data_IF_868804520081
#
_entry.id   IF_868804520081
#
_cell.length_a   1.000
_cell.length_b   1.000
_cell.length_c   1.000
_cell.angle_alpha   90.00
_cell.angle_beta   90.00
_cell.angle_gamma   90.00
#
_symmetry.space_group_name_H-M   'P 1'
#
loop_
_entity.id
_entity.type
_entity.pdbx_description
1 polymer ?
#
# COMPACT_ATOMS: atom_id res chain seq x y z
N UNK A 1 19.64 15.77 -11.57
CA UNK A 1 17.76 16.05 -12.26
C UNK A 1 17.25 14.68 -11.78
N UNK A 2 15.62 14.84 -11.52
CA UNK A 2 14.49 13.93 -10.96
C UNK A 2 14.33 13.07 -12.65
N UNK A 3 13.60 11.72 -12.22
CA UNK A 3 13.94 11.17 -14.02
C UNK A 3 12.84 9.84 -12.91
N UNK A 4 12.08 9.68 -14.28
CA UNK A 4 11.25 8.64 -14.23
C UNK A 4 11.24 7.63 -15.12
N UNK A 5 11.30 6.13 -14.59
CA UNK A 5 12.14 5.14 -15.74
C UNK A 5 10.94 3.75 -15.48
N UNK A 6 10.46 2.96 -16.37
CA UNK A 6 9.97 1.61 -15.89
C UNK A 6 11.81 0.77 -15.62
N UNK A 7 10.84 0.23 -14.61
CA UNK A 7 12.09 -1.06 -14.43
C UNK A 7 10.92 -2.45 -14.74
N UNK A 8 11.79 -3.46 -14.05
CA UNK A 8 11.58 -4.81 -14.48
C UNK A 8 11.00 -4.91 -15.91
N UNK A 9 10.49 -6.17 -16.06
CA UNK A 9 9.70 -6.58 -17.27
C UNK A 9 8.20 -7.24 -17.37
N UNK A 10 7.97 -7.45 -15.91
CA UNK A 10 6.29 -7.76 -15.83
C UNK A 10 5.37 -6.67 -15.69
N UNK A 11 4.35 -6.73 -16.38
CA UNK A 11 3.34 -5.73 -16.72
C UNK A 11 2.06 -6.38 -15.81
N UNK A 12 1.74 -5.82 -14.68
CA UNK A 12 0.51 -6.25 -13.95
C UNK A 12 -0.27 -5.62 -14.53
N UNK A 13 -1.86 -6.33 -14.41
CA UNK A 13 -2.92 -5.54 -14.49
C UNK A 13 -3.21 -4.74 -13.29
N UNK A 14 -3.26 -4.91 -11.85
CA UNK A 14 -3.37 -3.99 -10.98
C UNK A 14 -2.36 -3.70 -9.81
N UNK A 15 -1.37 -3.28 -10.61
CA UNK A 15 -0.20 -3.37 -9.32
C UNK A 15 -0.29 -2.89 -8.22
N UNK A 16 -0.06 -3.38 -7.19
CA UNK A 16 -0.43 -2.65 -5.54
C UNK A 16 0.41 -2.95 -4.38
N UNK A 17 0.48 -2.40 -3.05
CA UNK A 17 1.07 -2.91 -2.00
C UNK A 17 2.46 -2.65 -2.10
N UNK A 18 3.17 -1.45 -3.16
CA UNK A 18 4.72 -2.15 -2.90
C UNK A 18 5.42 -1.38 -1.45
N UNK A 19 6.34 -2.32 -1.27
CA UNK A 19 7.02 -2.38 0.10
C UNK A 19 8.63 -2.94 -0.25
N UNK A 20 9.41 -1.86 0.49
CA UNK A 20 11.09 -2.16 0.35
C UNK A 20 11.65 -2.75 1.46
N UNK A 21 11.53 -3.96 1.17
CA UNK A 21 12.76 -4.73 1.99
C UNK A 21 13.82 -5.51 1.35
N UNK A 22 14.75 -6.13 2.74
CA UNK A 22 15.96 -6.83 2.07
C UNK A 22 16.40 -6.84 0.63
N UNK A 23 16.55 -5.33 0.98
CA UNK A 23 17.39 -4.81 -1.22
C UNK A 23 16.59 -5.51 -2.09
N UNK A 24 15.07 -5.47 -1.78
CA UNK A 24 13.96 -5.84 -2.82
C UNK A 24 13.08 -5.16 -3.00
N UNK A 25 12.21 -4.88 -3.91
CA UNK A 25 10.76 -4.13 -3.78
C UNK A 25 9.84 -5.50 -4.04
N UNK A 26 8.92 -5.75 -3.01
CA UNK A 26 7.65 -6.57 -2.62
C UNK A 26 6.30 -5.85 -3.26
N UNK A 27 5.68 -6.45 -3.87
CA UNK A 27 4.29 -5.89 -4.58
C UNK A 27 3.63 -6.86 -4.77
N UNK A 28 2.39 -6.42 -5.37
CA UNK A 28 1.04 -7.59 -5.61
C UNK A 28 0.48 -6.96 -7.38
N UNK A 29 0.24 -8.22 -7.86
CA UNK A 29 -0.79 -7.93 -8.76
C UNK A 29 -2.35 -8.58 -8.56
N UNK A 30 -3.01 -7.22 -8.15
CA UNK A 30 -4.41 -7.92 -7.68
C UNK A 30 -4.87 -9.01 -8.26
N UNK A 31 -5.38 -8.14 -9.58
CA UNK A 31 -6.27 -9.08 -10.19
C UNK A 31 -5.51 -10.48 -11.15
N UNK A 32 -4.29 -10.61 -11.00
CA UNK A 32 -3.36 -11.85 -11.38
C UNK A 32 -3.16 -12.75 -10.08
N UNK A 33 -3.72 -12.50 -8.92
CA UNK A 33 -3.76 -13.31 -7.90
C UNK A 33 -1.74 -13.49 -7.90
N UNK A 34 -1.46 -12.70 -7.26
CA UNK A 34 -0.17 -12.45 -7.57
C UNK A 34 0.61 -12.27 -6.70
N UNK A 35 1.98 -12.34 -5.75
CA UNK A 35 2.88 -11.45 -4.80
C UNK A 35 4.13 -11.39 -5.90
N UNK A 36 4.66 -10.17 -5.93
CA UNK A 36 5.82 -10.02 -6.79
C UNK A 36 7.43 -9.72 -5.74
N UNK A 37 8.20 -9.72 -6.55
CA UNK A 37 9.93 -9.31 -5.81
C UNK A 37 10.41 -9.12 -7.32
N UNK A 38 10.73 -7.46 -6.67
CA UNK A 38 11.73 -7.54 -7.93
C UNK A 38 12.68 -7.08 -7.18
N UNK A 39 14.01 -7.34 -8.22
CA UNK A 39 15.73 -7.13 -7.23
C UNK A 39 16.45 -6.23 -8.39
N UNK A 40 16.53 -4.69 -8.15
CA UNK A 40 16.79 -3.78 -8.62
C UNK A 40 18.48 -3.89 -9.28
N UNK A 41 19.23 -4.69 -8.49
CA UNK A 41 20.45 -5.06 -8.80
C UNK A 41 20.51 -5.80 -10.30
N UNK A 42 19.64 -6.52 -10.00
CA UNK A 42 19.90 -7.59 -11.13
C UNK A 42 18.72 -7.79 -12.38
N UNK A 43 17.93 -6.85 -11.98
CA UNK A 43 16.46 -7.17 -12.96
C UNK A 43 15.80 -8.50 -12.75
N UNK A 44 15.88 -9.01 -11.60
CA UNK A 44 15.19 -10.25 -11.69
C UNK A 44 13.98 -10.27 -10.98
N UNK A 45 12.82 -10.86 -11.97
CA UNK A 45 11.58 -10.63 -10.85
C UNK A 45 11.14 -12.02 -10.63
N UNK A 46 10.46 -12.38 -9.26
CA UNK A 46 9.94 -13.98 -9.07
C UNK A 46 8.66 -13.17 -9.11
N UNK A 47 7.76 -14.72 -8.68
CA UNK A 47 5.94 -14.05 -8.68
C UNK A 47 5.48 -15.63 -7.64
N UNK A 48 4.54 -15.44 -7.11
CA UNK A 48 4.25 -16.55 -6.56
C UNK A 48 2.20 -16.26 -6.87
N UNK A 49 1.88 -17.31 -7.24
CA UNK A 49 0.68 -17.53 -7.66
C UNK A 49 -0.44 -18.17 -6.65
N UNK A 50 -1.31 -16.77 -5.94
CA UNK A 50 -1.96 -17.03 -4.54
C UNK A 50 -3.47 -17.61 -4.89
N UNK A 51 -4.00 -17.82 -6.03
CA UNK A 51 -5.66 -18.12 -6.92
C UNK A 51 -5.89 -18.79 -6.35
N UNK A 52 -5.74 -19.58 -5.72
CA UNK A 52 -5.86 -20.93 -4.97
C UNK A 52 -6.43 -21.05 -3.69
N UNK A 53 -5.85 -19.92 -3.04
CA UNK A 53 -6.08 -19.67 -1.38
C UNK A 53 -6.33 -18.47 -1.44
N UNK A 54 -5.84 -17.47 -1.86
CA UNK A 54 -5.62 -15.56 -1.61
C UNK A 54 -6.79 -15.92 -2.25
N UNK A 55 -6.52 -15.80 -3.24
CA UNK A 55 -7.63 -15.19 -4.35
C UNK A 55 -6.94 -14.00 -5.19
N UNK A 56 -7.50 -12.35 -5.50
CA UNK A 56 -7.18 -11.34 -4.97
C UNK A 56 -6.20 -11.00 -4.19
N UNK A 57 -5.19 -10.62 -4.12
CA UNK A 57 -4.18 -10.50 -2.91
C UNK A 57 -4.02 -8.56 -2.98
N UNK A 58 -4.30 -7.64 -2.12
CA UNK A 58 -4.14 -6.48 -2.07
C UNK A 58 -2.70 -5.57 -1.60
N UNK A 59 -2.27 -6.79 -0.39
CA UNK A 59 -1.21 -6.16 0.45
C UNK A 59 -0.38 -6.97 0.68
N UNK A 60 1.09 -7.16 0.92
CA UNK A 60 2.43 -7.76 1.46
C UNK A 60 2.92 -6.93 1.88
N UNK A 61 3.29 -7.71 3.46
CA UNK A 61 4.44 -7.26 4.14
C UNK A 61 5.09 -8.07 4.82
N UNK A 62 6.65 -8.08 4.98
CA UNK A 62 7.58 -8.79 5.63
C UNK A 62 7.18 -8.98 6.69
N UNK A 63 7.60 -10.45 7.55
CA UNK A 63 7.48 -10.84 8.56
C UNK A 63 8.63 -10.72 9.47
N UNK A 64 8.79 -10.78 10.77
CA UNK A 64 9.91 -11.24 11.59
C UNK A 64 10.01 -12.63 11.79
N UNK A 65 8.84 -13.11 12.67
CA UNK A 65 8.69 -14.68 12.67
C UNK A 65 8.41 -15.50 11.31
N UNK A 66 9.06 -16.91 11.02
CA UNK A 66 8.92 -17.21 9.51
C UNK A 66 8.18 -18.86 9.59
N UNK A 67 7.65 -18.77 10.57
CA UNK A 67 6.47 -19.70 10.86
C UNK A 67 5.86 -20.14 10.19
N UNK A 68 5.54 -20.91 8.97
CA UNK A 68 4.24 -20.56 7.81
C UNK A 68 4.37 -19.88 7.30
N UNK A 69 5.30 -19.12 6.64
CA UNK A 69 6.35 -18.05 5.55
C UNK A 69 6.75 -16.74 6.11
N UNK A 70 7.31 -16.24 5.35
CA UNK A 70 8.26 -14.88 5.75
C UNK A 70 7.71 -13.69 5.12
N UNK A 71 6.04 -13.97 4.47
CA UNK A 71 5.57 -12.71 4.00
C UNK A 71 4.01 -12.89 4.76
N UNK A 72 3.45 -11.84 4.87
CA UNK A 72 1.76 -11.79 5.32
C UNK A 72 1.32 -10.95 4.05
N UNK A 73 0.01 -11.88 3.74
CA UNK A 73 -0.85 -11.40 2.41
C UNK A 73 -2.16 -11.02 3.29
N UNK A 74 -2.91 -10.14 2.56
CA UNK A 74 -4.22 -9.73 2.82
C UNK A 74 -5.17 -9.97 1.52
N UNK A 75 -6.10 -10.68 1.14
CA UNK A 75 -7.03 -10.62 0.00
C UNK A 75 -8.20 -10.78 -0.01
N UNK A 76 -9.09 -11.88 -0.98
CA UNK A 76 -10.04 -11.99 -1.25
C UNK A 76 -10.63 -13.24 0.36
N UNK A 77 -10.25 -14.22 0.78
CA UNK A 77 -10.24 -15.18 1.81
C UNK A 77 -9.64 -14.45 3.37
N UNK A 78 -9.23 -13.58 3.49
CA UNK A 78 -8.78 -12.79 4.79
C UNK A 78 -7.21 -12.86 4.57
N UNK A 79 -6.78 -12.90 5.61
CA UNK A 79 -4.81 -12.86 5.89
C UNK A 79 -4.69 -14.61 5.89
N UNK A 80 -3.60 -14.11 5.30
CA UNK A 80 -2.52 -15.53 5.21
C UNK A 80 -1.03 -15.19 5.19
N UNK A 81 -0.15 -16.21 5.75
CA UNK A 81 1.31 -16.31 5.59
C UNK A 81 1.63 -16.84 4.19
N UNK A 82 2.69 -16.19 3.77
CA UNK A 82 2.87 -16.69 2.87
C UNK A 82 4.63 -17.51 2.82
N UNK A 83 4.91 -18.56 2.73
CA UNK A 83 6.42 -18.81 2.25
C UNK A 83 7.08 -18.89 1.04
N UNK A 84 7.89 -17.86 0.70
CA UNK A 84 9.05 -17.75 -0.70
C UNK A 84 9.34 -18.67 -1.04
N UNK A 85 9.80 -20.07 -0.27
CA UNK A 85 10.86 -20.78 -0.39
C UNK A 85 10.17 -22.11 -1.51
N UNK A 86 8.77 -22.41 -0.83
CA UNK A 86 7.90 -23.12 -1.31
C UNK A 86 6.70 -22.38 -1.78
N UNK A 87 6.14 -21.31 -1.90
CA UNK A 87 4.58 -20.82 -2.13
C UNK A 87 3.36 -20.88 -1.71
N UNK A 88 3.81 -21.96 -0.09
CA UNK A 88 2.68 -22.40 0.50
C UNK A 88 2.23 -21.25 0.80
N UNK A 89 0.94 -21.24 1.30
CA UNK A 89 0.10 -20.53 2.33
C UNK A 89 -0.40 -21.11 3.22
N UNK A 90 -0.89 -20.45 4.51
CA UNK A 90 -1.20 -20.65 5.78
C UNK A 90 -2.23 -19.69 6.09
N UNK A 91 -3.53 -19.85 6.29
CA UNK A 91 -4.50 -18.85 6.66
C UNK A 91 -4.69 -18.85 8.42
N UNK A 92 -4.80 -17.49 8.47
CA UNK A 92 -4.31 -16.56 9.23
C UNK A 92 -5.95 -16.07 10.47
N UNK A 93 -6.81 -15.59 9.77
CA UNK A 93 -8.31 -15.38 9.95
C UNK A 93 -8.76 -14.36 8.51
N UNK A 94 -10.19 -15.28 8.82
CA UNK A 94 -11.17 -13.81 7.79
C UNK A 94 -12.35 -13.09 8.49
N UNK A 95 -11.92 -11.69 9.06
CA UNK A 95 -13.28 -11.05 9.53
C UNK A 95 -14.07 -10.97 8.82
N UNK A 96 -14.73 -11.07 7.63
CA UNK A 96 -15.82 -10.78 7.03
C UNK A 96 -16.47 -12.33 6.16
N UNK A 97 -16.28 -13.41 6.53
CA UNK A 97 -16.54 -14.59 5.56
C UNK A 97 -17.53 -14.78 4.83
N UNK A 98 -18.82 -13.98 5.47
CA UNK A 98 -19.96 -13.43 4.82
C UNK A 98 -20.33 -12.39 4.37
N UNK A 99 -19.19 -11.50 3.66
CA UNK A 99 -19.00 -10.39 3.01
C UNK A 99 -18.55 -10.98 1.28
N UNK A 100 -19.11 -11.57 0.65
CA UNK A 100 -18.66 -11.85 -0.54
C UNK A 100 -18.03 -11.18 -1.69
N UNK A 101 -18.92 -9.71 -1.29
CA UNK A 101 -18.48 -8.54 -2.06
C UNK A 101 -17.15 -7.85 -1.23
N UNK A 102 -16.34 -8.35 -0.56
CA UNK A 102 -15.74 -7.28 0.24
C UNK A 102 -14.26 -8.09 -0.06
N UNK A 103 -12.87 -7.61 -0.19
CA UNK A 103 -11.80 -8.25 0.00
C UNK A 103 -10.77 -7.14 0.82
N UNK A 104 -9.95 -7.41 1.37
CA UNK A 104 -8.41 -6.91 1.74
C UNK A 104 -8.28 -5.92 0.65
N UNK A 105 -7.68 -4.69 1.01
CA UNK A 105 -6.93 -3.57 -0.25
C UNK A 105 -5.77 -3.39 -0.05
N UNK A 106 -5.22 -2.54 0.51
CA UNK A 106 -4.22 -1.65 1.12
C UNK A 106 -3.97 -1.91 2.60
N UNK A 107 -2.62 -2.27 3.20
CA UNK A 107 -2.02 -2.91 4.52
C UNK A 107 -0.66 -2.33 4.58
N UNK A 108 -0.06 -2.28 5.59
CA UNK A 108 0.82 -1.86 6.43
C UNK A 108 1.41 -2.20 7.38
N UNK A 109 2.43 -2.30 8.01
CA UNK A 109 2.56 -2.57 9.62
C UNK A 109 3.14 -1.00 10.11
N UNK A 110 2.34 -0.96 11.53
CA UNK A 110 2.89 0.50 12.29
C UNK A 110 4.33 0.03 12.57
N UNK A 111 5.01 0.72 13.25
CA UNK A 111 6.00 0.96 14.04
C UNK A 111 6.53 0.10 14.53
N UNK A 112 5.74 -0.60 15.58
CA UNK A 112 5.46 -1.65 16.71
C UNK A 112 5.35 -2.72 15.83
N UNK A 113 4.93 -2.90 14.93
CA UNK A 113 4.85 -4.19 13.99
C UNK A 113 3.48 -5.08 14.08
N UNK A 114 2.43 -4.09 14.18
CA UNK A 114 1.16 -4.69 14.37
C UNK A 114 0.96 -4.07 12.92
N UNK A 115 0.14 -5.44 11.93
CA UNK A 115 -0.48 -5.22 10.56
C UNK A 115 -1.78 -4.78 10.42
N UNK A 116 -1.62 -3.79 10.02
CA UNK A 116 -3.12 -2.49 9.48
C UNK A 116 -3.11 -3.44 8.28
N UNK A 117 -5.26 -3.52 8.03
CA UNK A 117 -5.01 -3.78 6.49
C UNK A 117 -7.02 -3.33 7.04
N UNK A 118 -7.16 -2.90 5.59
CA UNK A 118 -8.65 -2.49 5.42
C UNK A 118 -9.08 -3.58 4.02
N UNK A 119 -10.51 -3.21 4.29
CA UNK A 119 -11.56 -3.95 3.07
C UNK A 119 -11.90 -3.30 2.25
N UNK A 120 -12.78 -3.46 1.44
CA UNK A 120 -12.75 -2.59 0.22
C UNK A 120 -14.31 -3.42 -0.20
N UNK A 121 -15.88 -2.66 -0.60
CA UNK A 121 -16.51 -2.72 -1.06
C UNK A 121 -16.75 -3.32 -2.63
N UNK A 122 -16.43 -4.33 -3.41
CA UNK A 122 -15.98 -4.06 -4.39
C UNK A 122 -17.66 -3.83 -5.05
N UNK A 123 -18.87 -3.59 -4.62
CA UNK A 123 -19.94 -3.10 -5.29
C UNK A 123 -20.04 -1.56 -4.63
N UNK A 124 -19.11 -0.97 -4.51
CA UNK A 124 -19.00 0.73 -3.77
C UNK A 124 -19.99 0.82 -2.53
N UNK A 125 -20.51 0.03 -1.59
CA UNK A 125 -21.19 0.34 -1.06
C UNK A 125 -20.55 1.03 0.64
N UNK A 126 -21.27 2.46 0.91
CA UNK A 126 -20.60 3.09 1.31
C UNK A 126 -20.68 2.79 2.76
N UNK A 127 -19.24 2.56 3.87
CA UNK A 127 -19.41 2.28 4.78
C UNK A 127 -19.48 0.86 4.99
N UNK A 128 -19.21 -0.15 4.28
CA UNK A 128 -19.56 -1.62 4.32
C UNK A 128 -18.60 -1.97 4.33
N UNK A 129 -17.14 -1.77 4.84
CA UNK A 129 -15.90 -1.60 4.38
C UNK A 129 -15.06 -1.43 5.91
N UNK A 130 -14.25 -2.04 6.28
CA UNK A 130 -13.01 -1.87 8.03
C UNK A 130 -12.16 -2.09 7.73
N UNK A 131 -11.35 -1.19 8.40
CA UNK A 131 -10.42 -1.21 8.86
C UNK A 131 -9.49 -2.01 9.96
N UNK A 132 -8.96 -2.88 10.26
CA UNK A 132 -8.09 -3.83 11.10
C UNK A 132 -6.78 -4.03 11.65
N UNK A 133 -6.80 -4.69 12.54
CA UNK A 133 -5.33 -4.24 12.94
C UNK A 133 -4.96 -5.56 13.40
N UNK A 134 -4.16 -6.53 13.23
CA UNK A 134 -3.52 -7.82 13.43
C UNK A 134 -2.29 -7.70 14.42
N UNK A 135 -2.80 -8.28 15.70
CA UNK A 135 -1.81 -7.95 16.90
C UNK A 135 -0.21 -8.92 16.37
N UNK A 136 0.71 -8.67 16.66
CA UNK A 136 1.52 -10.10 16.69
C UNK A 136 1.55 -11.43 17.21
N UNK A 137 -0.06 -11.38 18.30
CA UNK A 137 -0.47 -12.77 18.93
C UNK A 137 -1.22 -12.94 17.90
N UNK A 138 -1.39 -12.80 16.65
CA UNK A 138 -2.33 -13.24 15.80
C UNK A 138 -4.33 -12.55 16.54
N UNK A 139 -4.19 -11.99 17.11
CA UNK A 139 -5.77 -11.24 17.60
C UNK A 139 -5.92 -9.83 16.38
N UNK A 140 -7.08 -10.39 15.95
CA UNK A 140 -7.55 -9.66 14.97
C UNK A 140 -8.36 -8.42 15.39
N UNK A 141 -8.65 -6.72 15.47
CA UNK A 141 -9.20 -5.76 16.09
C UNK A 141 -9.67 -5.09 14.71
N UNK A 142 -10.96 -4.15 15.04
CA UNK A 142 -11.59 -3.69 14.13
C UNK A 142 -10.63 -2.05 14.81
N UNK A 143 -10.07 -1.36 13.93
CA UNK A 143 -8.98 -0.14 14.08
C UNK A 143 -9.92 0.83 13.89
N UNK A 144 -10.65 1.06 12.44
CA UNK A 144 -12.03 2.25 12.35
C UNK A 144 -12.88 1.46 11.33
N UNK A 145 -13.62 1.60 11.66
CA UNK A 145 -15.37 1.25 10.84
C UNK A 145 -15.66 2.51 9.83
N UNK A 146 -16.85 1.50 9.40
CA UNK A 146 -17.16 2.62 8.22
C UNK A 146 -16.48 2.73 7.07
N UNK A 147 -15.84 2.16 6.50
CA UNK A 147 -14.88 2.23 5.25
C UNK A 147 -15.39 2.29 4.49
N UNK A 148 -15.30 2.88 3.12
CA UNK A 148 -15.84 2.12 2.03
C UNK A 148 -14.61 1.62 0.99
N UNK A 149 -13.42 2.18 0.99
CA UNK A 149 -12.74 1.91 0.22
C UNK A 149 -11.36 2.14 0.85
N UNK A 150 -10.54 1.00 1.90
CA UNK A 150 -9.39 0.98 2.65
C UNK A 150 -8.18 1.32 1.41
N UNK A 151 -7.36 2.57 2.15
CA UNK A 151 -5.94 2.47 0.98
C UNK A 151 -4.76 2.91 1.82
N UNK A 152 -3.80 4.20 1.18
CA UNK A 152 -2.81 4.31 1.84
C UNK A 152 -3.08 4.36 3.40
N UNK A 153 -1.91 3.83 3.85
CA UNK A 153 -2.02 3.57 5.29
C UNK A 153 -0.23 3.84 5.82
N UNK A 154 0.36 5.08 6.35
CA UNK A 154 1.43 5.10 7.34
C UNK A 154 1.61 5.61 8.46
N UNK A 155 2.70 5.76 8.83
CA UNK A 155 3.07 6.55 10.36
C UNK A 155 3.80 7.64 10.39
N UNK A 156 3.90 8.62 11.13
CA UNK A 156 5.02 9.58 11.49
C UNK A 156 6.38 9.31 11.90
N UNK A 157 7.22 9.78 11.64
CA UNK A 157 8.81 9.24 12.11
C UNK A 157 8.57 8.81 13.59
N UNK A 158 8.02 9.40 14.46
CA UNK A 158 8.17 9.08 15.87
C UNK A 158 7.11 8.40 16.50
N UNK A 159 6.29 7.10 15.02
CA UNK A 159 5.28 7.00 15.70
C UNK A 159 3.84 7.13 15.96
N UNK A 160 3.75 8.72 16.60
CA UNK A 160 2.60 8.76 17.25
C UNK A 160 1.04 9.03 16.39
N UNK A 161 1.47 9.60 15.28
CA UNK A 161 0.35 10.04 14.02
C UNK A 161 0.25 8.58 13.37
N UNK A 162 -0.82 8.11 12.78
CA UNK A 162 -1.32 7.79 11.76
C UNK A 162 -2.21 8.28 10.90
N UNK A 163 -1.15 8.32 9.90
CA UNK A 163 -1.94 8.80 8.07
C UNK A 163 -2.84 7.76 7.46
N UNK A 164 -3.97 8.08 6.78
CA UNK A 164 -4.89 6.80 6.60
C UNK A 164 -6.08 7.22 5.29
N UNK A 165 -6.08 6.63 4.05
CA UNK A 165 -7.28 7.00 3.08
C UNK A 165 -8.01 6.10 3.07
N UNK A 166 -9.25 6.56 3.39
CA UNK A 166 -10.56 6.25 2.92
C UNK A 166 -10.72 6.87 1.40
N UNK A 167 -10.62 6.58 0.03
CA UNK A 167 -10.31 6.76 -1.31
C UNK A 167 -12.05 7.94 -1.39
N UNK A 168 -13.16 7.67 -1.36
CA UNK A 168 -13.96 8.15 -1.61
C UNK A 168 -14.31 10.10 -0.74
N UNK A 169 -13.05 9.67 0.55
CA UNK A 169 -13.52 11.01 0.88
C UNK A 169 -12.41 12.27 0.29
N UNK A 170 -11.63 12.00 -0.27
CA UNK A 170 -10.77 13.07 -1.05
C UNK A 170 -10.35 13.45 0.23
N UNK A 171 -9.87 12.90 0.72
CA UNK A 171 -8.89 13.87 2.32
C UNK A 171 -7.79 12.31 2.71
N UNK A 172 -6.64 12.92 3.41
CA UNK A 172 -5.81 11.90 3.80
C UNK A 172 -6.25 12.15 5.65
N UNK A 173 -6.94 11.01 6.32
CA UNK A 173 -6.92 11.36 7.33
C UNK A 173 -5.81 11.22 8.63
N UNK A 174 -5.80 11.85 9.77
CA UNK A 174 -4.72 11.36 10.63
C UNK A 174 -5.80 11.50 12.17
N UNK A 175 -4.74 10.60 12.87
CA UNK A 175 -5.35 9.63 14.03
C UNK A 175 -4.22 9.71 15.16
N UNK A 176 -4.27 9.91 16.51
CA UNK A 176 -3.35 10.09 17.44
C UNK A 176 -3.34 8.41 17.13
N UNK A 177 -2.18 7.71 17.51
CA UNK A 177 -1.94 6.38 17.38
C UNK A 177 -1.25 6.06 18.92
N UNK A 178 -1.67 4.91 20.12
CA UNK A 178 -0.88 4.35 20.61
C UNK A 178 -0.44 3.27 20.79
N UNK A 179 1.41 3.52 20.74
CA UNK A 179 2.19 1.61 20.68
C UNK A 179 1.85 0.88 21.59
N UNK A 180 1.18 1.24 22.38
CA UNK A 180 0.94 0.34 23.66
C UNK A 180 0.05 -0.94 23.69
N UNK A 181 -1.28 0.26 22.87
CA UNK A 181 -2.40 -0.50 22.67
C UNK A 181 -2.92 -0.57 20.64
N UNK A 182 -1.99 -0.26 19.90
CA UNK A 182 -2.37 -0.41 18.94
C UNK A 182 -3.73 0.81 18.34
N UNK A 183 -4.22 1.42 19.28
CA UNK A 183 -5.81 2.13 19.16
C UNK A 183 -5.32 3.39 18.84
N UNK A 184 -6.27 3.98 17.93
CA UNK A 184 -6.19 4.78 17.31
C UNK A 184 -7.19 6.06 17.78
N UNK A 185 -7.06 7.11 17.66
CA UNK A 185 -7.93 8.43 18.45
C UNK A 185 -7.83 9.18 17.56
N UNK A 186 -8.39 10.62 17.97
CA UNK A 186 -8.75 11.95 17.42
C UNK A 186 -8.59 12.37 16.16
N UNK A 187 -9.69 11.50 15.69
CA UNK A 187 -8.80 11.81 13.85
C UNK A 187 -9.49 12.95 13.57
N UNK A 188 -9.13 13.93 12.97
CA UNK A 188 -8.80 14.41 12.17
C UNK A 188 -8.13 14.94 10.55
N UNK A 189 -8.81 15.70 9.72
CA UNK A 189 -8.09 15.49 8.28
C UNK A 189 -6.44 16.47 8.21
N UNK A 190 -5.98 15.88 7.94
CA UNK A 190 -4.43 16.09 7.46
C UNK A 190 -4.65 17.08 5.97
N UNK A 191 -4.90 16.27 5.25
CA UNK A 191 -4.80 16.91 3.45
C UNK A 191 -6.13 16.84 2.79
N UNK A 192 -6.44 17.47 2.35
CA UNK A 192 -7.61 17.97 1.81
C UNK A 192 -7.02 17.45 -0.06
N UNK A 193 -7.70 16.48 -0.27
CA UNK A 193 -7.29 16.38 -2.18
C UNK A 193 -8.36 16.44 -3.01
N UNK A 194 -9.42 17.25 -2.34
CA UNK A 194 -10.63 17.16 -3.37
C UNK A 194 -10.16 18.19 -4.95
N UNK A 195 -9.18 19.36 -4.63
CA UNK A 195 -9.32 20.51 -5.53
C UNK A 195 -8.16 19.77 -6.78
N UNK A 196 -7.46 18.28 -6.67
CA UNK A 196 -7.26 17.76 -7.85
C UNK A 196 -8.09 17.80 -9.29
N UNK A 197 -8.17 19.02 -9.95
CA UNK A 197 -9.26 19.93 -10.47
C UNK A 197 -9.62 19.20 -12.26
N UNK A 198 -8.31 18.43 -12.55
CA UNK A 198 -8.56 18.12 -13.96
C UNK A 198 -9.08 16.78 -14.56
N UNK A 199 -8.88 15.86 -13.61
CA UNK A 199 -9.07 14.16 -13.72
C UNK A 199 -9.90 14.04 -12.75
N UNK A 200 -10.77 13.14 -12.58
CA UNK A 200 -11.22 12.06 -11.68
C UNK A 200 -10.11 11.42 -10.83
N UNK A 201 -9.78 11.64 -10.26
CA UNK A 201 -7.75 11.37 -9.54
C UNK A 201 -8.29 11.22 -8.01
N UNK A 202 -8.03 10.25 -7.74
CA UNK A 202 -8.49 9.77 -6.21
C UNK A 202 -7.26 9.17 -5.53
N UNK A 203 -7.08 9.35 -4.50
CA UNK A 203 -6.12 9.56 -3.66
C UNK A 203 -6.11 8.04 -3.31
N UNK A 204 -4.67 6.85 -3.34
CA UNK A 204 -4.38 5.64 -3.86
C UNK A 204 -3.63 5.10 -2.28
N UNK A 205 -2.75 4.64 -2.53
CA UNK A 205 -2.01 4.08 -2.14
C UNK A 205 -0.28 5.19 -1.56
N UNK A 206 -0.17 5.35 0.03
CA UNK A 206 0.61 6.31 0.72
C UNK A 206 1.92 5.75 1.09
N UNK A 207 3.29 6.56 0.75
CA UNK A 207 4.83 6.40 1.73
C UNK A 207 4.97 7.57 2.88
N UNK A 208 5.83 7.53 3.04
CA UNK A 208 6.20 8.98 4.17
C UNK A 208 7.90 9.12 3.82
N UNK A 209 8.11 10.02 4.01
CA UNK A 209 9.46 10.31 3.11
C UNK A 209 10.18 10.77 5.47
N UNK A 210 11.20 11.21 4.98
CA UNK A 210 12.18 11.23 6.60
C UNK A 210 12.17 12.37 6.52
N UNK A 211 11.51 13.52 6.07
CA UNK A 211 11.30 14.81 6.92
C UNK A 211 9.49 14.39 7.16
N UNK A 212 9.12 13.70 6.84
CA UNK A 212 7.77 13.57 7.33
C UNK A 212 6.69 14.30 6.32
N UNK A 213 7.01 14.18 4.89
CA UNK A 213 5.99 14.34 4.13
C UNK A 213 5.48 13.09 3.31
N UNK A 214 4.27 13.36 3.50
CA UNK A 214 3.40 12.13 2.54
C UNK A 214 3.10 12.12 0.83
N UNK A 215 3.66 11.19 0.64
CA UNK A 215 3.60 10.66 -0.82
C UNK A 215 2.48 9.67 -0.95
N UNK A 216 1.57 10.64 -2.19
CA UNK A 216 0.34 10.27 -2.20
C UNK A 216 0.34 9.54 -3.73
N UNK A 217 0.30 8.36 -4.17
CA UNK A 217 -0.39 7.59 -5.47
C UNK A 217 -1.68 8.32 -5.70
N UNK A 218 -2.02 8.84 -7.20
CA UNK A 218 -3.36 9.26 -7.50
C UNK A 218 -3.54 8.27 -8.65
N UNK A 219 -4.86 7.25 -8.53
CA UNK A 219 -5.14 6.66 -9.31
C UNK A 219 -6.44 7.48 -10.15
N UNK A 220 -6.32 7.06 -11.28
CA UNK A 220 -6.61 7.79 -12.44
C UNK A 220 -5.96 9.19 -12.87
N UNK A 221 -5.53 9.53 -11.47
CA UNK A 221 -4.56 10.74 -11.49
C UNK A 221 -3.33 11.25 -12.78
N UNK A 222 -2.28 10.02 -12.85
CA UNK A 222 -1.09 10.00 -13.55
C UNK A 222 -0.15 10.54 -12.69
N UNK A 223 -0.31 10.96 -11.47
CA UNK A 223 0.82 11.27 -10.67
C UNK A 223 1.21 10.79 -9.29
N UNK A 224 1.90 11.78 -8.65
CA UNK A 224 2.64 11.00 -6.89
C UNK A 224 2.19 12.59 -6.67
N UNK A 225 1.95 12.76 -5.63
CA UNK A 225 1.81 14.13 -5.00
C UNK A 225 2.67 14.21 -3.30
N UNK A 226 3.63 14.89 -3.00
CA UNK A 226 4.00 15.01 -1.54
C UNK A 226 3.60 16.59 -1.34
N UNK A 227 3.04 16.06 0.28
CA UNK A 227 1.93 16.56 0.84
C UNK A 227 2.92 17.20 2.32
N UNK A 228 2.99 18.15 2.35
CA UNK A 228 2.73 18.64 4.47
C UNK A 228 2.08 18.61 5.15
N UNK A 229 1.87 16.83 5.91
CA UNK A 229 0.70 16.52 6.52
C UNK A 229 0.77 17.62 7.89
N UNK A 230 1.25 18.82 8.46
CA UNK A 230 1.05 19.96 9.10
C UNK A 230 0.16 20.78 8.58
N UNK A 231 0.71 21.05 7.66
CA UNK A 231 -0.05 22.50 7.10
C UNK A 231 -1.25 22.25 5.97
N UNK A 232 -0.92 20.88 5.20
CA UNK A 232 -1.80 20.44 4.51
C UNK A 232 -1.70 20.86 2.49
N UNK A 233 -0.56 21.41 2.92
CA UNK A 233 0.20 21.98 1.50
C UNK A 233 0.65 20.85 0.40
N UNK A 234 0.17 21.01 -0.39
CA UNK A 234 1.32 20.09 -2.12
C UNK A 234 2.52 20.98 -1.64
N UNK A 235 3.23 20.20 -1.71
CA UNK A 235 5.24 20.75 -1.58
C UNK A 235 5.80 20.40 -2.96
N UNK A 236 5.07 18.97 -3.56
CA UNK A 236 5.90 18.35 -4.79
C UNK A 236 5.07 17.71 -5.74
N UNK A 237 4.87 18.04 -7.46
CA UNK A 237 4.16 16.72 -7.50
C UNK A 237 5.43 16.21 -8.82
N UNK A 238 5.04 14.87 -9.16
CA UNK A 238 5.91 13.78 -10.17
C UNK A 238 4.43 13.51 -10.82
N UNK A 239 4.49 13.96 -12.22
CA UNK A 239 3.54 13.31 -12.76
C UNK A 239 4.04 12.37 -13.87
N UNK A 240 3.60 11.19 -14.27
CA UNK A 240 3.95 10.02 -14.55
C UNK A 240 3.14 9.72 -16.06
N UNK A 241 3.68 9.01 -16.56
CA UNK A 241 3.22 8.17 -17.98
C UNK A 241 2.23 7.24 -18.14
N UNK A 242 1.61 7.38 -16.83
CA UNK A 242 0.67 6.30 -16.27
C UNK A 242 -0.68 6.88 -15.73
N UNK A 243 -2.08 6.61 -15.94
CA UNK A 243 -3.08 7.18 -15.45
C UNK A 243 -3.16 6.36 -14.32
N UNK A 244 -3.63 4.77 -14.22
CA UNK A 244 -3.75 3.85 -13.17
C UNK A 244 -2.53 3.70 -12.25
N UNK A 245 -2.25 4.97 -11.40
CA UNK A 245 -0.93 5.40 -10.49
C UNK A 245 -1.42 4.96 -9.18
N UNK A 246 -1.18 3.72 -8.68
CA UNK A 246 -2.17 3.03 -7.81
C UNK A 246 -1.06 3.45 -6.22
N UNK A 247 -0.13 2.99 -6.15
CA UNK A 247 1.11 2.92 -4.91
C UNK A 247 2.08 3.35 -5.23
N UNK A 248 2.95 3.53 -3.94
CA UNK A 248 4.52 4.31 -4.06
C UNK A 248 5.17 3.56 -2.22
N UNK A 249 6.17 3.17 -2.69
CA UNK A 249 7.22 3.55 -1.89
C UNK A 249 8.81 3.23 -2.04
N UNK A 250 9.16 4.87 -1.17
CA UNK A 250 10.76 4.33 -1.12
C UNK A 250 11.47 3.21 -1.04
N UNK A 251 12.75 2.73 -1.45
CA UNK A 251 13.70 1.69 -2.06
C UNK A 251 14.79 2.63 -2.38
N UNK A 252 15.67 1.36 -2.75
CA UNK A 252 16.87 1.87 -3.03
C UNK A 252 18.38 1.49 -1.64
N UNK A 253 19.48 1.60 -2.02
CA UNK A 253 20.00 1.27 -0.65
C UNK A 253 19.98 2.54 0.25
N UNK A 254 19.76 3.55 -0.41
CA UNK A 254 20.02 5.21 0.27
C UNK A 254 17.93 5.40 0.59
N UNK A 255 17.39 4.16 0.50
CA UNK A 255 16.26 4.94 0.30
C UNK A 255 15.43 6.43 -0.48
N UNK A 256 16.48 6.32 -1.34
CA UNK A 256 16.15 7.90 -2.01
C UNK A 256 16.02 7.23 -3.61
N UNK A 257 14.95 6.25 -3.77
CA UNK A 257 14.54 5.85 -5.05
C UNK A 257 13.07 5.60 -4.24
N UNK A 258 12.03 6.40 -5.13
CA UNK A 258 10.63 6.38 -4.88
C UNK A 258 9.93 5.62 -6.14
N UNK A 259 9.73 3.96 -6.16
CA UNK A 259 8.95 2.73 -6.63
C UNK A 259 7.42 3.55 -6.42
N UNK A 260 6.74 2.94 -7.99
CA UNK A 260 5.60 3.45 -8.15
C UNK A 260 4.89 2.24 -8.96
N UNK A 261 4.18 1.58 -8.45
CA UNK A 261 3.24 0.46 -8.94
C UNK A 261 1.88 1.29 -9.62
N UNK A 262 1.71 0.43 -10.74
CA UNK A 262 0.78 1.25 -11.72
C UNK A 262 -0.67 -0.14 -12.23
N UNK A 263 -1.65 0.23 -12.84
CA UNK A 263 -2.57 -0.07 -13.75
C UNK A 263 -2.67 -0.59 -14.78
N UNK A 264 -3.11 -1.14 -15.69
CA UNK A 264 -3.76 -1.21 -16.79
C UNK A 264 -5.08 -0.45 -17.26
N UNK A 265 -5.25 1.14 -17.66
CA UNK A 265 -6.71 1.17 -17.36
C UNK A 265 -7.56 0.57 -18.56
N UNK A 266 -8.66 0.29 -18.79
CA UNK A 266 -9.32 -0.20 -19.42
C UNK A 266 -9.88 -0.15 -21.25
N UNK A 267 -9.13 1.41 -21.22
CA UNK A 267 -9.61 1.91 -22.81
C UNK A 267 -7.98 2.88 -22.96
N UNK A 268 -7.45 3.13 -22.60
CA UNK A 268 -6.45 3.89 -22.21
C UNK A 268 -5.00 2.64 -22.71
N UNK A 269 -4.48 3.21 -24.06
CA UNK A 269 -3.02 2.36 -24.51
C UNK A 269 -1.72 3.28 -23.76
N UNK A 270 -1.51 2.83 -23.01
CA UNK A 270 -0.34 3.58 -22.40
C UNK A 270 1.30 2.93 -22.62
N UNK A 271 2.31 3.38 -23.07
CA UNK A 271 3.30 2.32 -23.02
C UNK A 271 4.06 1.76 -21.93
N UNK A 272 3.85 2.52 -21.04
CA UNK A 272 4.38 1.98 -19.23
C UNK A 272 3.00 1.47 -18.51
N UNK A 273 2.00 1.30 -18.92
CA UNK A 273 0.43 0.85 -18.17
C UNK A 273 0.64 -0.63 -17.24
N UNK A 274 0.66 -0.58 -16.20
CA UNK A 274 1.00 -1.61 -15.07
C UNK A 274 2.46 -2.18 -15.26
N UNK A 275 3.38 -1.46 -15.42
CA UNK A 275 4.88 -1.03 -15.62
C UNK A 275 5.43 -0.86 -14.00
N UNK A 276 6.27 -1.03 -13.51
CA UNK A 276 6.94 -1.02 -12.45
C UNK A 276 7.80 0.63 -12.43
N UNK A 277 7.09 1.25 -12.17
CA UNK A 277 8.17 3.20 -12.02
C UNK A 277 9.23 2.85 -10.76
N UNK A 278 10.64 3.64 -11.41
CA UNK A 278 11.52 4.44 -10.65
C UNK A 278 11.46 5.80 -10.82
N UNK A 279 11.25 6.50 -9.73
CA UNK A 279 11.57 7.94 -9.50
C UNK A 279 13.04 8.40 -8.90
N UNK A 280 13.63 9.21 -9.25
CA UNK A 280 15.04 9.37 -8.62
C UNK A 280 15.46 10.49 -8.96
N UNK A 281 16.38 11.22 -7.90
CA UNK A 281 16.63 12.80 -7.90
C UNK A 281 15.68 13.29 -7.14
N UNK A 282 15.30 13.12 -6.79
CA UNK A 282 13.53 13.92 -5.80
C UNK A 282 14.40 14.84 -4.13
N UNK A 283 15.82 14.57 -3.97
CA UNK A 283 16.45 15.49 -3.31
C UNK A 283 15.77 14.73 -1.80
N UNK A 284 14.70 14.18 -1.53
CA UNK A 284 14.50 13.01 0.10
C UNK A 284 14.90 12.03 -0.04
N UNK A 285 15.02 11.48 1.15
CA UNK A 285 14.48 9.79 1.16
C UNK A 285 13.44 9.44 1.74
N UNK A 286 13.04 7.95 1.72
CA UNK A 286 12.18 7.48 3.08
C UNK A 286 12.78 6.86 3.89
N UNK A 287 12.16 6.23 4.91
CA UNK A 287 12.22 5.99 6.21
C UNK A 287 12.10 4.02 6.45
N UNK A 288 12.78 3.82 6.64
CA UNK A 288 13.32 1.47 6.26
C UNK A 288 11.56 1.33 6.62
N UNK A 289 11.25 0.28 6.23
CA UNK A 289 10.02 -0.17 6.52
C UNK A 289 9.53 -1.30 7.70
N UNK A 290 8.60 -1.61 7.83
CA UNK A 290 8.42 -2.32 9.67
C UNK A 290 8.26 -3.69 9.41
N UNK A 291 8.55 -4.97 9.27
CA UNK A 291 7.98 -5.66 9.49
C UNK A 291 6.61 -6.43 10.34
N UNK A 292 5.79 -6.98 9.82
CA UNK A 292 5.23 -7.88 11.26
C UNK A 292 5.92 -8.57 12.23
N UNK A 293 5.96 -8.37 13.85
CA UNK A 293 6.49 -8.72 14.44
C UNK A 293 5.86 -10.06 15.09
N UNK A 294 4.76 -10.20 14.33
CA UNK A 294 4.28 -12.12 14.78
C UNK A 294 4.35 -13.05 13.39
#
# INVERSE_FOLDING_TARGET
MESVTAVGNYRAQWGEGPIWWNDRLIYVDIEKHKVLEFDPATGEEKSWDVSATVGRVGTVVPRIKTDGGDLLVGGDTGLHFLDRQSGATTAITDPEPDKENNRFNDGKCSPDGRFFAGTISLVKNQGDATLYRLDPDLSLHTAYDKVTNSNGIVWSADGATCYYIDTPRLEVIAFDYQPTTGELSKQRRAVDTSDISDISASPDGMTIDANGNLWVAFCHGACVLCYDPNTGKELHRVELPCLETTACAFGGANLDELYVTTGVHKTEQEEHAGRLLKITGLGVTGVPSTPFAG
#
